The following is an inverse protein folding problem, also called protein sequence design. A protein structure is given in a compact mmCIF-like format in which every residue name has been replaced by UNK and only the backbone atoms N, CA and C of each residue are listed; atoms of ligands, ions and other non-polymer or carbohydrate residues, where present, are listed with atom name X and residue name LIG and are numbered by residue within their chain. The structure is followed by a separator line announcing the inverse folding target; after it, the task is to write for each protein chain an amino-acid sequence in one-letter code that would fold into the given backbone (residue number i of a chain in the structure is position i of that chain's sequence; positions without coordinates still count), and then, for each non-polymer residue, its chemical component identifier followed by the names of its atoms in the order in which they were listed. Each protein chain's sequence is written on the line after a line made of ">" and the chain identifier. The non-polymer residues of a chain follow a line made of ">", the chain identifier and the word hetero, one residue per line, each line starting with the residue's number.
data_IF_558120037191
#
_entry.id   IF_558120037191
#
_cell.length_a   1.000
_cell.length_b   1.000
_cell.length_c   1.000
_cell.angle_alpha   90.00
_cell.angle_beta   90.00
_cell.angle_gamma   90.00
#
_symmetry.space_group_name_H-M   'P 1'
#
loop_
_entity.id
_entity.type
_entity.pdbx_description
1 polymer ?
#
# COMPACT_ATOMS: atom_id res chain seq x y z
N UNK A 1 -1.42 -6.79 5.42
CA UNK A 1 -1.87 -7.59 7.04
C UNK A 1 -2.81 -6.67 7.95
N UNK A 2 -3.74 -7.57 8.33
CA UNK A 2 -4.80 -6.07 9.02
C UNK A 2 -4.67 -6.20 10.96
N UNK A 3 -4.61 -4.94 11.40
CA UNK A 3 -5.02 -4.82 13.15
C UNK A 3 -6.04 -4.16 13.38
N UNK A 4 -6.80 -4.48 13.72
CA UNK A 4 -8.29 -3.64 14.47
C UNK A 4 -8.32 -3.23 13.84
N UNK A 5 -8.22 -1.31 13.23
CA UNK A 5 -8.56 -0.20 12.71
C UNK A 5 -7.40 -0.05 11.56
N UNK A 6 -6.28 -0.89 11.47
CA UNK A 6 -5.39 -0.42 10.22
C UNK A 6 -5.25 -1.49 9.48
N UNK A 7 -5.01 -1.65 8.21
CA UNK A 7 -4.35 -2.10 7.16
C UNK A 7 -3.19 -1.66 6.34
N UNK A 8 -2.29 -2.47 6.82
CA UNK A 8 -0.86 -2.50 6.12
C UNK A 8 -0.59 -3.28 4.61
N UNK A 9 -0.46 -2.39 3.87
CA UNK A 9 0.04 -3.21 2.49
C UNK A 9 1.54 -2.99 1.83
N UNK A 10 1.75 -3.92 0.71
CA UNK A 10 3.26 -3.86 1.09
C UNK A 10 3.86 -4.71 -0.04
N UNK A 11 4.91 -4.45 -0.88
CA UNK A 11 5.66 -5.58 -2.15
C UNK A 11 6.26 -6.69 -1.43
N UNK A 12 6.52 -6.88 0.05
CA UNK A 12 7.42 -7.86 0.48
C UNK A 12 7.08 -8.01 2.33
N UNK A 13 8.53 -8.22 2.71
CA UNK A 13 8.64 -8.85 4.27
C UNK A 13 8.27 -7.74 4.93
N UNK A 14 8.43 -6.29 4.51
CA UNK A 14 8.43 -5.01 5.62
C UNK A 14 7.06 -4.95 5.76
N UNK A 15 5.82 -5.62 5.33
CA UNK A 15 4.52 -5.65 6.18
C UNK A 15 4.64 -5.96 7.33
N UNK A 16 5.46 -6.98 8.00
CA UNK A 16 5.35 -7.13 9.75
C UNK A 16 6.29 -6.11 10.37
N UNK A 17 7.24 -6.16 10.02
CA UNK A 17 8.12 -4.90 11.02
C UNK A 17 7.16 -3.34 10.75
N UNK A 18 6.55 -3.27 10.32
CA UNK A 18 5.78 -1.52 10.13
C UNK A 18 4.81 -2.01 10.79
N UNK A 19 3.91 -3.69 10.63
CA UNK A 19 2.50 -3.47 11.77
C UNK A 19 3.15 -3.83 13.05
N UNK A 20 4.15 -4.80 13.24
CA UNK A 20 4.89 -4.70 14.74
C UNK A 20 5.23 -3.24 15.23
N UNK A 21 5.64 -2.29 14.41
CA UNK A 21 5.82 -1.06 15.09
C UNK A 21 4.57 -0.43 15.36
N UNK A 22 4.11 -0.34 14.67
CA UNK A 22 2.35 0.46 15.14
C UNK A 22 1.49 -0.28 16.10
N UNK A 23 1.79 -2.00 16.15
CA UNK A 23 0.90 -2.47 17.36
C UNK A 23 1.67 -1.89 18.84
N UNK A 24 3.15 -1.70 18.65
CA UNK A 24 3.59 -1.20 20.12
C UNK A 24 3.57 0.41 20.00
N UNK A 25 2.86 0.88 19.51
CA UNK A 25 2.22 1.84 19.42
C UNK A 25 3.62 3.51 18.85
N UNK A 26 3.95 2.94 18.15
CA UNK A 26 4.91 3.79 17.06
C UNK A 26 3.71 4.22 15.68
N UNK A 27 3.70 5.73 15.95
CA UNK A 27 2.62 6.41 14.50
C UNK A 27 2.99 5.96 13.46
N UNK A 28 2.32 6.05 12.27
CA UNK A 28 1.98 5.63 11.06
C UNK A 28 3.30 6.06 10.36
N UNK A 29 3.59 7.35 10.03
CA UNK A 29 4.60 7.45 9.36
C UNK A 29 6.12 7.43 9.90
N UNK A 30 6.80 7.09 11.07
CA UNK A 30 7.58 7.02 11.58
C UNK A 30 7.57 5.07 11.36
N UNK A 31 6.65 4.56 11.44
CA UNK A 31 6.82 2.97 11.71
C UNK A 31 6.92 2.62 10.23
N UNK A 32 6.37 3.14 8.80
CA UNK A 32 7.22 3.05 7.35
C UNK A 32 8.52 3.64 7.86
N UNK A 33 8.94 4.99 8.08
CA UNK A 33 9.70 5.67 7.73
C UNK A 33 11.21 4.70 8.21
N UNK A 34 10.94 4.03 9.47
CA UNK A 34 11.76 3.15 9.73
C UNK A 34 11.74 2.18 9.80
N UNK A 35 10.91 1.08 9.03
CA UNK A 35 11.07 0.05 8.88
C UNK A 35 11.83 -0.53 7.18
N UNK A 36 10.91 1.05 6.50
CA UNK A 36 12.19 0.92 5.01
C UNK A 36 13.06 1.57 4.92
N UNK A 37 13.87 2.16 5.92
CA UNK A 37 15.11 2.83 5.67
C UNK A 37 15.78 1.62 6.24
N UNK A 38 15.44 0.80 7.11
CA UNK A 38 16.31 -0.37 7.90
C UNK A 38 16.25 -1.45 7.05
N UNK A 39 15.24 -1.84 6.60
CA UNK A 39 15.19 -2.95 5.43
C UNK A 39 16.02 -2.44 3.74
N UNK A 40 15.87 -1.26 3.35
CA UNK A 40 16.13 -0.82 2.22
C UNK A 40 15.82 -1.07 1.18
N UNK A 41 16.17 -1.02 0.35
CA UNK A 41 15.77 -1.55 -1.41
C UNK A 41 16.39 -3.23 -1.31
N UNK A 42 15.57 -4.01 -2.30
CA UNK A 42 15.71 -5.36 -2.39
C UNK A 42 17.14 -5.52 -2.96
N UNK A 43 17.73 -6.58 -2.42
CA UNK A 43 19.12 -6.81 -2.91
C UNK A 43 19.05 -7.86 -4.13
N UNK A 44 18.53 -7.33 -5.35
CA UNK A 44 18.71 -8.40 -6.10
C UNK A 44 19.15 -7.72 -7.71
N UNK A 45 18.96 -8.65 -8.78
CA UNK A 45 19.55 -7.72 -10.02
C UNK A 45 18.92 -6.89 -10.43
N UNK A 46 18.21 -5.76 -9.92
CA UNK A 46 17.63 -4.62 -10.68
C UNK A 46 17.48 -3.91 -9.33
N UNK A 47 17.68 -3.74 -8.16
CA UNK A 47 17.86 -3.19 -7.03
C UNK A 47 16.17 -2.35 -6.49
N UNK A 48 15.45 -3.93 -6.83
CA UNK A 48 13.66 -3.62 -6.64
C UNK A 48 13.88 -2.74 -5.52
N UNK A 49 12.94 -1.48 -5.53
CA UNK A 49 12.36 -0.57 -4.45
C UNK A 49 11.19 -1.61 -3.67
N UNK A 50 11.48 -1.12 -2.59
CA UNK A 50 10.30 -1.66 -1.35
C UNK A 50 9.10 -0.53 -1.01
N UNK A 51 8.04 -0.92 -1.50
CA UNK A 51 6.87 0.02 -0.88
C UNK A 51 5.61 0.03 -0.40
N UNK A 52 5.31 0.46 0.42
CA UNK A 52 4.42 0.26 1.19
C UNK A 52 3.23 1.62 1.37
N UNK A 53 1.91 0.92 1.99
CA UNK A 53 1.46 1.59 2.42
C UNK A 53 0.11 1.24 3.44
N UNK A 54 -0.35 2.46 4.48
CA UNK A 54 -0.64 1.75 5.87
C UNK A 54 -2.34 2.94 5.93
N UNK A 55 -2.98 2.06 6.27
CA UNK A 55 -4.43 2.82 6.68
C UNK A 55 -5.02 2.98 7.47
N UNK A 56 -5.47 3.74 8.60
CA UNK A 56 -5.94 3.76 9.74
C UNK A 56 -7.28 4.11 9.75
N UNK A 57 -8.35 3.30 9.54
CA UNK A 57 -9.65 3.84 9.31
C UNK A 57 -10.35 3.63 10.59
N UNK A 58 -11.42 4.70 11.00
CA UNK A 58 -12.49 4.88 11.51
C UNK A 58 -13.90 4.84 10.92
N UNK A 59 -15.06 5.22 12.03
CA UNK A 59 -16.06 5.50 11.13
C UNK A 59 -16.83 6.65 10.54
N UNK A 60 -15.87 7.66 11.31
CA UNK A 60 -15.63 9.33 10.77
C UNK A 60 -14.48 9.35 10.12
N UNK A 61 -12.90 9.09 10.07
CA UNK A 61 -12.18 9.43 9.65
C UNK A 61 -11.13 8.75 9.51
N UNK A 62 -10.10 8.94 8.47
CA UNK A 62 -9.21 7.67 8.04
C UNK A 62 -8.10 8.76 8.27
N UNK A 63 -6.49 7.66 8.24
CA UNK A 63 -5.03 8.51 8.41
C UNK A 63 -4.56 7.41 7.25
N UNK A 64 -3.87 7.86 6.22
CA UNK A 64 -3.67 7.06 5.05
C UNK A 64 -2.12 7.65 4.80
N UNK A 65 -1.18 6.86 4.85
CA UNK A 65 0.35 6.93 4.45
C UNK A 65 1.02 6.18 3.32
N UNK A 66 1.69 6.96 2.49
CA UNK A 66 2.38 5.81 0.99
C UNK A 66 3.56 6.04 1.43
N UNK A 67 4.41 5.02 0.77
CA UNK A 67 5.92 5.07 0.93
C UNK A 67 7.11 4.17 0.21
N UNK A 68 8.14 4.45 -0.16
CA UNK A 68 8.89 3.52 -0.87
C UNK A 68 10.64 4.05 -0.28
N UNK A 69 11.15 3.13 -0.35
CA UNK A 69 13.02 2.93 -0.48
C UNK A 69 13.57 2.79 -2.01
N UNK A 70 14.28 3.15 -2.09
CA UNK A 70 15.22 3.35 -3.63
C UNK A 70 16.61 2.76 -3.24
N UNK A 71 17.09 2.43 -3.85
CA UNK A 71 18.68 2.52 -4.11
C UNK A 71 18.91 4.46 -3.22
N UNK A 72 18.67 5.21 -3.61
CA UNK A 72 18.88 6.73 -3.64
C UNK A 72 17.58 7.24 -3.35
N UNK A 73 16.52 7.08 -2.86
CA UNK A 73 15.65 7.64 -1.88
C UNK A 73 14.90 6.76 -0.77
N UNK A 74 14.84 7.66 0.17
CA UNK A 74 13.54 7.21 1.05
C UNK A 74 12.39 8.44 0.94
N UNK A 75 10.97 7.87 1.13
CA UNK A 75 9.87 8.85 1.13
C UNK A 75 8.97 8.34 1.57
N UNK A 76 8.07 9.16 2.86
CA UNK A 76 6.73 8.72 3.38
C UNK A 76 5.84 9.99 3.17
N UNK A 77 5.18 10.15 2.79
CA UNK A 77 4.09 11.28 2.80
C UNK A 77 2.73 10.76 3.29
N UNK A 78 2.02 11.79 3.65
CA UNK A 78 0.79 11.33 4.46
C UNK A 78 -0.13 11.86 2.94
N UNK A 79 -1.53 10.64 2.90
CA UNK A 79 -2.57 10.71 1.97
C UNK A 79 -3.27 11.90 2.12
N UNK A 80 -3.32 12.94 1.28
CA UNK A 80 -4.83 13.85 1.64
C UNK A 80 -5.82 13.69 1.68
N UNK A 81 -6.88 13.84 2.48
CA UNK A 81 -7.91 13.36 2.70
C UNK A 81 -9.22 13.45 1.29
N UNK A 82 -9.83 12.89 1.21
CA UNK A 82 -10.62 12.40 -0.39
C UNK A 82 -9.75 12.08 -1.64
N UNK A 83 -8.72 11.80 -1.91
CA UNK A 83 -7.14 11.52 -2.82
C UNK A 83 -7.17 9.87 -2.39
N UNK A 84 -7.11 9.48 -3.48
CA UNK A 84 -6.38 8.41 -3.39
C UNK A 84 -4.99 7.93 -4.75
N UNK A 85 -3.82 7.57 -4.15
CA UNK A 85 -2.58 7.33 -4.50
C UNK A 85 -2.34 5.88 -5.01
N UNK A 86 -1.54 5.77 -6.21
CA UNK A 86 -0.58 4.83 -6.23
C UNK A 86 0.94 4.83 -6.31
N UNK A 87 1.52 3.57 -6.12
CA UNK A 87 2.75 3.61 -6.50
C UNK A 87 3.06 2.37 -7.17
N UNK A 88 4.05 2.21 -7.52
CA UNK A 88 5.22 1.03 -8.30
C UNK A 88 6.40 0.74 -7.76
N UNK A 89 6.50 -0.48 -7.97
CA UNK A 89 8.17 -0.31 -8.13
C UNK A 89 9.02 0.13 -9.31
N UNK A 90 8.15 0.31 -9.91
CA UNK A 90 8.96 0.01 -11.59
C UNK A 90 8.11 1.49 -12.50
N UNK A 91 8.92 2.21 -12.56
CA UNK A 91 8.51 3.28 -13.46
C UNK A 91 7.86 4.63 -12.78
N UNK A 92 6.66 4.05 -11.78
CA UNK A 92 5.98 4.61 -11.17
C UNK A 92 6.50 5.22 -9.38
N UNK A 93 7.32 5.39 -9.08
CA UNK A 93 8.26 5.30 -7.96
C UNK A 93 8.16 6.37 -7.13
N UNK A 94 7.39 7.13 -7.74
CA UNK A 94 6.43 8.34 -7.02
C UNK A 94 5.18 8.61 -6.79
N UNK A 95 4.65 8.22 -5.42
CA UNK A 95 3.04 8.56 -5.32
C UNK A 95 2.13 9.52 -6.57
N UNK A 96 1.65 8.85 -7.04
CA UNK A 96 0.42 9.54 -8.20
C UNK A 96 -0.90 9.61 -7.72
N UNK A 97 -1.43 10.44 -7.95
CA UNK A 97 -2.97 10.52 -7.67
C UNK A 97 -3.67 9.66 -8.48
N UNK A 98 -4.62 9.19 -8.19
CA UNK A 98 -5.65 8.51 -9.00
C UNK A 98 -7.09 8.71 -8.81
N UNK A 99 -8.23 8.40 -9.64
CA UNK A 99 -9.39 8.22 -9.45
C UNK A 99 -9.42 6.74 -9.14
N UNK A 100 -10.22 6.06 -7.96
CA UNK A 100 -10.54 4.85 -7.60
C UNK A 100 -11.49 4.58 -7.10
N UNK A 101 -12.57 3.92 -8.25
CA UNK A 101 -13.63 3.99 -7.95
C UNK A 101 -14.09 2.11 -7.65
N UNK A 102 -14.10 2.23 -6.07
CA UNK A 102 -14.74 0.82 -6.02
C UNK A 102 -15.35 0.59 -4.25
N UNK A 103 -16.36 0.12 -4.27
CA UNK A 103 -16.95 0.01 -3.08
C UNK A 103 -17.17 -1.32 -2.40
N UNK A 104 -16.26 -2.66 -2.90
CA UNK A 104 -16.11 -3.69 -2.48
C UNK A 104 -15.01 -4.35 -2.53
N UNK A 105 -14.41 -5.02 -1.94
CA UNK A 105 -13.02 -5.46 -2.04
C UNK A 105 -12.63 -6.50 -3.61
N UNK A 106 -13.71 -7.10 -3.80
CA UNK A 106 -13.87 -7.73 -5.37
C UNK A 106 -13.63 -6.73 -6.25
N UNK A 107 -14.44 -5.59 -6.43
CA UNK A 107 -14.25 -4.41 -7.43
C UNK A 107 -13.61 -3.47 -7.17
N UNK A 108 -12.63 -3.05 -5.68
CA UNK A 108 -10.94 -2.79 -5.92
C UNK A 108 -10.41 -3.58 -6.30
N UNK A 109 -9.92 -5.13 -6.16
CA UNK A 109 -9.01 -5.96 -6.74
C UNK A 109 -9.50 -6.41 -8.33
N UNK A 110 -10.11 -6.05 -9.18
CA UNK A 110 -10.53 -6.07 -10.42
C UNK A 110 -10.07 -4.64 -10.71
N UNK A 111 -10.51 -3.43 -10.03
CA UNK A 111 -9.93 -2.23 -10.57
C UNK A 111 -8.36 -2.10 -10.84
N UNK A 112 -7.31 -2.28 -9.56
CA UNK A 112 -6.39 -2.44 -9.50
C UNK A 112 -5.50 -3.56 -10.58
N UNK A 113 -6.38 -4.48 -10.63
CA UNK A 113 -5.73 -5.96 -12.01
C UNK A 113 -6.00 -5.11 -13.46
N UNK A 114 -6.60 -4.71 -13.79
CA UNK A 114 -6.75 -4.19 -14.96
C UNK A 114 -7.71 -3.13 -16.03
N UNK A 115 -8.12 -2.43 -14.26
CA UNK A 115 -9.54 -1.11 -14.84
C UNK A 115 -8.50 0.06 -14.83
N UNK A 116 -9.87 1.27 -15.31
CA UNK A 116 -9.18 2.91 -15.33
C UNK A 116 -7.40 3.03 -15.66
N UNK A 117 -6.93 3.96 -14.75
CA UNK A 117 -5.83 4.39 -14.76
C UNK A 117 -4.74 2.68 -14.93
N UNK A 118 -5.60 1.70 -14.11
CA UNK A 118 -4.37 0.12 -14.42
C UNK A 118 -4.38 -0.84 -15.76
N UNK A 119 -5.51 -0.08 -16.43
CA UNK A 119 -5.56 -0.96 -17.68
C UNK A 119 -4.34 -0.70 -18.67
N UNK A 120 -3.60 0.37 -18.47
CA UNK A 120 -2.26 0.54 -19.17
C UNK A 120 -1.05 -0.56 -18.69
N UNK A 121 -1.12 -1.28 -17.29
CA UNK A 121 -0.14 -1.87 -17.24
C UNK A 121 -0.21 -3.25 -17.32
N UNK A 122 1.06 -3.78 -17.91
CA UNK A 122 1.66 -5.18 -18.78
C UNK A 122 1.46 -6.25 -17.56
N UNK A 123 1.21 -7.17 -17.90
CA UNK A 123 1.43 -8.69 -17.16
C UNK A 123 0.87 -8.72 -15.72
N UNK A 124 -0.46 -8.04 -15.64
CA UNK A 124 -1.47 -8.79 -14.28
C UNK A 124 -0.94 -10.12 -14.24
N UNK A 125 -1.15 -10.58 -12.87
CA UNK A 125 -1.12 -11.75 -12.02
C UNK A 125 -1.72 -12.32 -11.40
N UNK A 126 -2.21 -11.30 -10.35
CA UNK A 126 -3.25 -11.39 -9.32
C UNK A 126 -3.34 -10.16 -8.40
N UNK A 127 -4.15 -9.46 -7.94
CA UNK A 127 -4.24 -8.65 -6.94
C UNK A 127 -5.03 -8.95 -5.72
N UNK A 128 -5.20 -7.94 -4.42
CA UNK A 128 -5.19 -7.96 -3.38
C UNK A 128 -5.85 -6.45 -3.15
N UNK A 129 -7.04 -6.41 -2.00
CA UNK A 129 -7.41 -5.83 -1.43
C UNK A 129 -8.57 -5.85 -0.10
N UNK A 130 -8.28 -4.76 0.39
CA UNK A 130 -8.96 -4.64 1.70
C UNK A 130 -9.98 -3.21 1.54
N UNK A 131 -10.83 -3.04 2.26
CA UNK A 131 -11.72 -2.04 2.66
C UNK A 131 -12.51 -1.73 3.64
N UNK A 132 -12.76 -0.77 4.18
CA UNK A 132 -13.01 -0.78 5.57
C UNK A 132 -14.34 -0.14 5.40
N UNK A 133 -15.05 -0.94 6.32
CA UNK A 133 -16.74 -1.06 6.27
C UNK A 133 -16.86 -1.17 8.06
N UNK A 134 -16.78 -0.21 8.86
CA UNK A 134 -16.91 -0.58 10.70
C UNK A 134 -15.99 -1.97 10.58
N UNK A 135 -15.43 -2.64 10.14
CA UNK A 135 -14.29 -3.35 9.97
C UNK A 135 -13.14 -3.71 8.33
N UNK A 136 -12.55 -3.91 8.51
CA UNK A 136 -11.65 -4.49 7.20
C UNK A 136 -12.22 -5.58 6.48
N UNK A 137 -12.48 -5.92 5.24
CA UNK A 137 -13.15 -7.10 4.63
C UNK A 137 -11.88 -6.84 3.42
N UNK A 138 -11.26 -8.51 3.80
CA UNK A 138 -9.95 -8.79 2.61
C UNK A 138 -10.88 -9.55 1.55
N UNK A 139 -9.99 -9.30 -0.02
CA UNK A 139 -10.20 -10.54 -1.30
C UNK A 139 -8.86 -10.14 -1.83
N UNK A 140 -8.22 -11.94 -2.59
CA UNK A 140 -7.78 -11.57 -3.41
C UNK A 140 -8.28 -12.31 -4.37
N UNK A 141 -7.98 -11.83 -5.76
CA UNK A 141 -8.13 -12.00 -7.06
C UNK A 141 -6.82 -12.93 -7.63
N UNK A 142 -7.76 -13.76 -8.23
CA UNK A 142 -6.65 -14.77 -9.14
C UNK A 142 -7.32 -14.92 -10.19
N UNK A 143 -6.84 -14.84 -11.81
CA UNK A 143 -7.22 -15.51 -12.77
C UNK A 143 -6.68 -16.54 -12.95
N UNK A 144 -7.36 -17.35 -13.47
CA UNK A 144 -7.29 -19.15 -13.12
C UNK A 144 -6.16 -19.25 -14.30
#
# INVERSE_FOLDING_TARGET
>A
KVLDDIAVISNGSQTNPIEDKISIGMNIRDAMAYSLITLDYEKDDYNTPRIAAVVKGSADSYEAYIGIVTDSKVLVEKIEDGKAQFISTYEKNTPEDVVFSAETPDAACKFIFDEGAFAEFENPVSSVAAIFDGKWKIVGFNPE
#
